data_IF_646602961724
#
_entry.id   IF_646602961724
#
_cell.length_a   1.000
_cell.length_b   1.000
_cell.length_c   1.000
_cell.angle_alpha   90.00
_cell.angle_beta   90.00
_cell.angle_gamma   90.00
#
_symmetry.space_group_name_H-M   'P 1'
#
loop_
_entity.id
_entity.type
_entity.pdbx_description
1 polymer ?
#
# COMPACT_ATOMS: atom_id res chain seq x y z
N UNK A 1 21.58 -9.48 -5.33
CA UNK A 1 22.12 -8.08 -4.36
C UNK A 1 21.69 -6.82 -5.41
N UNK A 2 21.27 -7.04 -7.00
CA UNK A 2 21.42 -5.70 -7.29
C UNK A 2 19.54 -4.81 -7.07
N UNK A 3 18.88 -5.85 -6.77
CA UNK A 3 17.51 -4.92 -6.37
C UNK A 3 17.32 -3.96 -5.09
N UNK A 4 18.20 -3.75 -4.26
CA UNK A 4 18.37 -2.64 -2.82
C UNK A 4 18.70 -1.56 -3.24
N UNK A 5 20.13 -1.46 -4.49
CA UNK A 5 20.82 -0.52 -5.42
C UNK A 5 19.79 0.69 -6.11
N UNK A 6 19.03 -0.34 -6.99
CA UNK A 6 18.07 0.55 -7.67
C UNK A 6 16.49 1.35 -7.11
N UNK A 7 16.57 0.43 -6.45
CA UNK A 7 15.18 0.74 -5.43
C UNK A 7 15.69 2.69 -4.70
N UNK A 8 16.62 2.79 -4.23
CA UNK A 8 17.28 3.79 -3.46
C UNK A 8 17.61 4.42 -4.54
N UNK A 9 18.35 4.11 -5.53
CA UNK A 9 18.57 5.65 -6.51
C UNK A 9 17.25 5.83 -6.89
N UNK A 10 16.36 5.21 -7.31
CA UNK A 10 15.02 5.58 -8.06
C UNK A 10 14.24 6.56 -6.67
N UNK A 11 14.79 6.48 -5.69
CA UNK A 11 14.01 7.17 -4.22
C UNK A 11 14.90 8.47 -4.59
N UNK A 12 16.14 8.35 -4.68
CA UNK A 12 17.35 9.26 -4.31
C UNK A 12 16.76 10.37 -5.63
N UNK A 13 17.15 10.04 -6.58
CA UNK A 13 16.33 10.79 -8.53
C UNK A 13 14.44 11.08 -8.18
N UNK A 14 13.86 10.37 -7.21
CA UNK A 14 12.42 11.96 -7.16
C UNK A 14 12.71 12.61 -6.09
N UNK A 15 13.65 12.36 -5.05
CA UNK A 15 13.84 13.51 -3.99
C UNK A 15 14.59 14.87 -4.63
N UNK A 16 15.63 14.22 -5.11
CA UNK A 16 16.81 15.34 -5.80
C UNK A 16 16.16 16.20 -7.00
N UNK A 17 15.45 15.74 -7.54
CA UNK A 17 14.87 16.07 -9.13
C UNK A 17 13.63 16.42 -9.18
N UNK A 18 12.88 15.04 -8.81
CA UNK A 18 11.45 15.31 -9.71
C UNK A 18 10.25 16.06 -8.33
N UNK A 19 10.64 15.92 -7.31
CA UNK A 19 10.16 16.81 -6.13
C UNK A 19 10.24 18.17 -6.19
N UNK A 20 11.80 18.52 -6.74
CA UNK A 20 12.08 20.04 -6.67
C UNK A 20 11.17 20.58 -8.13
N UNK A 21 11.27 19.79 -9.14
CA UNK A 21 9.99 20.52 -10.20
C UNK A 21 8.72 20.15 -10.59
N UNK A 22 8.26 19.45 -9.28
CA UNK A 22 6.85 19.54 -8.82
C UNK A 22 6.98 20.75 -8.59
N UNK A 23 7.46 20.97 -7.63
CA UNK A 23 7.27 22.29 -6.89
C UNK A 23 7.04 23.91 -7.78
N UNK A 24 7.84 23.67 -8.66
CA UNK A 24 8.42 24.71 -9.85
C UNK A 24 7.24 24.92 -10.54
N UNK A 25 6.48 23.53 -11.33
CA UNK A 25 5.21 23.54 -11.98
C UNK A 25 3.93 23.89 -11.11
N UNK A 26 4.08 23.63 -9.78
CA UNK A 26 2.95 24.06 -9.06
C UNK A 26 2.71 25.41 -8.54
N UNK A 27 4.15 25.79 -8.39
CA UNK A 27 3.95 27.65 -8.57
C UNK A 27 3.60 28.47 -9.33
N UNK A 28 3.99 27.74 -10.82
CA UNK A 28 3.63 28.66 -12.25
C UNK A 28 2.17 28.24 -12.16
N UNK A 29 1.96 27.08 -12.11
CA UNK A 29 0.83 27.27 -12.77
C UNK A 29 -0.63 27.81 -11.56
N UNK A 30 0.03 27.73 -9.76
CA UNK A 30 -0.77 28.33 -9.27
C UNK A 30 -1.02 30.21 -9.37
N UNK A 31 0.27 30.76 -9.80
CA UNK A 31 0.43 32.14 -10.45
C UNK A 31 -0.24 31.95 -11.62
N UNK A 32 0.19 31.61 -12.80
CA UNK A 32 -0.36 32.04 -13.84
C UNK A 32 -2.04 31.70 -14.23
N UNK A 33 -2.25 30.68 -14.09
CA UNK A 33 -3.14 30.05 -14.29
C UNK A 33 -4.55 30.16 -13.09
N UNK A 34 -4.31 30.12 -11.87
CA UNK A 34 -4.80 29.84 -10.90
C UNK A 34 -5.39 31.40 -10.43
N UNK A 35 -4.01 32.46 -10.08
CA UNK A 35 -4.16 33.61 -9.62
C UNK A 35 -4.64 34.67 -10.46
N UNK A 36 -3.58 34.99 -12.02
CA UNK A 36 -3.45 35.98 -12.55
C UNK A 36 -4.31 35.60 -13.69
N UNK A 37 -5.18 34.10 -13.77
CA UNK A 37 -5.55 33.63 -15.23
C UNK A 37 -7.51 33.74 -14.50
N UNK A 38 -7.17 33.24 -13.31
CA UNK A 38 -8.66 33.05 -13.14
C UNK A 38 -9.12 33.94 -11.59
N UNK A 39 -7.97 34.95 -11.33
CA UNK A 39 -8.65 35.72 -10.54
C UNK A 39 -8.56 35.13 -8.65
N UNK A 40 -8.25 33.53 -9.04
CA UNK A 40 -8.63 33.52 -7.67
C UNK A 40 -7.09 33.55 -6.53
N UNK A 41 -7.37 33.92 -5.28
CA UNK A 41 -6.24 34.25 -4.82
C UNK A 41 -6.03 33.03 -3.80
N UNK A 42 -7.21 32.51 -2.93
CA UNK A 42 -7.63 31.43 -2.03
C UNK A 42 -7.35 30.05 -2.62
N UNK A 43 -7.09 29.65 -3.72
CA UNK A 43 -6.70 28.23 -4.00
C UNK A 43 -5.53 28.24 -4.69
N UNK A 44 -4.58 26.98 -4.30
CA UNK A 44 -3.54 26.96 -4.75
C UNK A 44 -3.33 25.56 -5.67
N UNK A 45 -2.63 24.83 -6.64
CA UNK A 45 -2.48 23.86 -7.37
C UNK A 45 -1.16 23.18 -7.20
N UNK A 46 -1.62 22.07 -6.69
CA UNK A 46 -0.74 21.01 -6.26
C UNK A 46 -0.70 19.40 -7.12
N UNK A 47 0.28 19.13 -7.68
CA UNK A 47 0.57 17.72 -8.35
C UNK A 47 0.78 16.99 -7.34
N UNK A 48 -0.34 15.73 -7.03
CA UNK A 48 -0.35 14.71 -6.09
C UNK A 48 1.44 14.00 -5.43
N UNK A 49 1.53 13.18 -4.20
CA UNK A 49 2.73 12.58 -4.16
C UNK A 49 2.89 11.63 -4.77
N UNK A 50 4.20 11.74 -5.45
CA UNK A 50 4.40 10.18 -6.45
C UNK A 50 4.86 9.47 -5.03
N UNK A 51 4.09 7.90 -5.22
CA UNK A 51 4.33 6.84 -3.98
C UNK A 51 5.60 6.29 -4.31
N UNK A 52 6.75 6.38 -3.51
CA UNK A 52 7.98 5.55 -4.10
C UNK A 52 7.87 4.53 -2.82
N UNK A 53 6.99 3.78 -2.36
CA UNK A 53 7.22 2.78 -1.25
C UNK A 53 7.46 1.44 -2.46
N UNK A 54 8.29 0.87 -1.49
CA UNK A 54 8.24 -0.32 -1.62
C UNK A 54 6.87 -1.02 -1.28
N UNK A 55 5.94 -1.04 -1.86
CA UNK A 55 4.41 -1.81 -1.22
C UNK A 55 4.85 -3.11 -0.99
N UNK A 56 5.66 -4.00 -1.81
CA UNK A 56 5.87 -5.49 -1.72
C UNK A 56 6.62 -5.27 -0.75
N UNK A 57 7.26 -4.77 0.03
CA UNK A 57 8.51 -5.30 0.88
C UNK A 57 7.25 -4.54 2.37
N UNK A 58 6.80 -3.83 2.23
CA UNK A 58 5.47 -3.25 3.40
C UNK A 58 4.25 -4.31 3.62
N UNK A 59 3.88 -4.81 2.45
CA UNK A 59 3.09 -5.85 2.76
C UNK A 59 4.02 -7.15 2.89
N UNK A 60 4.76 -7.91 2.50
CA UNK A 60 5.97 -8.79 3.56
C UNK A 60 6.20 -9.06 4.88
N UNK A 61 6.25 -7.54 4.94
CA UNK A 61 6.70 -7.06 6.50
C UNK A 61 5.18 -7.44 7.25
N UNK A 62 4.43 -6.60 7.16
CA UNK A 62 2.85 -7.11 6.89
C UNK A 62 2.20 -8.24 7.65
N UNK A 63 2.56 -9.13 6.88
CA UNK A 63 2.11 -10.61 6.43
C UNK A 63 2.73 -11.51 7.62
N UNK A 64 4.15 -11.40 7.99
CA UNK A 64 4.89 -11.30 9.20
C UNK A 64 4.42 -10.81 10.30
N UNK A 65 4.27 -9.38 10.44
CA UNK A 65 3.55 -8.98 11.77
C UNK A 65 1.95 -9.66 12.21
N UNK A 66 1.28 -9.97 11.21
CA UNK A 66 0.07 -10.22 10.71
C UNK A 66 -0.05 -11.97 11.61
N UNK A 67 1.08 -12.68 11.07
CA UNK A 67 1.01 -14.00 11.52
C UNK A 67 1.46 -14.16 12.95
N UNK A 68 1.84 -13.34 13.47
CA UNK A 68 2.31 -13.55 14.71
C UNK A 68 1.32 -12.27 15.98
N UNK A 69 0.55 -11.92 15.56
CA UNK A 69 -0.88 -11.15 15.92
C UNK A 69 0.04 -9.94 16.43
N UNK A 70 1.17 -9.15 15.80
CA UNK A 70 1.40 -8.30 15.84
C UNK A 70 0.69 -6.70 14.98
N UNK A 71 0.42 -7.30 14.05
CA UNK A 71 -0.68 -5.95 13.33
C UNK A 71 -1.95 -6.75 12.91
N UNK A 72 -2.84 -5.92 12.55
CA UNK A 72 -4.43 -6.39 11.95
C UNK A 72 -4.61 -6.16 11.02
N UNK A 73 -5.35 -6.76 9.82
CA UNK A 73 -5.48 -6.60 8.41
C UNK A 73 -5.63 -4.96 8.04
N UNK A 74 -6.86 -4.40 8.35
CA UNK A 74 -6.71 -3.02 8.22
C UNK A 74 -5.51 -2.20 8.75
N UNK A 75 -4.73 -2.64 9.79
CA UNK A 75 -3.41 -1.69 10.06
C UNK A 75 -2.47 -1.91 8.64
N UNK A 76 -2.11 -3.26 8.16
CA UNK A 76 -1.41 -3.31 7.09
C UNK A 76 -2.42 -2.52 5.59
N UNK A 77 -3.50 -2.39 5.54
CA UNK A 77 -3.97 -1.52 4.30
C UNK A 77 -3.77 -0.24 4.74
N UNK A 78 -3.91 0.15 5.46
CA UNK A 78 -3.43 1.31 6.11
C UNK A 78 -1.97 1.58 6.08
N UNK A 79 -1.21 0.74 6.07
CA UNK A 79 0.08 1.06 6.19
C UNK A 79 0.65 1.23 4.46
N UNK A 80 -0.03 0.10 3.47
CA UNK A 80 0.13 0.21 2.06
C UNK A 80 -0.84 1.84 1.28
N UNK A 81 -1.45 2.41 2.23
CA UNK A 81 -2.13 3.80 1.47
C UNK A 81 -3.72 3.52 1.18
N UNK A 82 -4.03 2.38 1.47
CA UNK A 82 -5.41 2.02 0.97
C UNK A 82 -6.67 2.24 2.70
N UNK A 83 -7.62 2.21 1.98
CA UNK A 83 -8.63 2.94 2.84
C UNK A 83 -8.72 1.44 3.74
N UNK A 84 -8.99 1.56 5.48
CA UNK A 84 -9.77 0.76 6.31
C UNK A 84 -11.09 -0.33 5.86
N UNK A 85 -11.22 -0.91 6.03
CA UNK A 85 -12.44 -1.69 5.50
C UNK A 85 -13.15 -1.41 6.97
N UNK A 86 -14.54 -1.25 6.57
CA UNK A 86 -15.82 -1.19 7.60
C UNK A 86 -15.96 -2.29 8.58
N UNK A 87 -16.04 -2.39 9.58
CA UNK A 87 -15.93 -3.42 10.80
C UNK A 87 -17.83 -4.45 10.04
N UNK A 88 -18.75 -3.06 9.58
CA UNK A 88 -19.82 -3.64 9.04
C UNK A 88 -19.74 -4.72 7.68
N UNK A 89 -18.75 -4.18 7.03
CA UNK A 89 -18.24 -5.61 6.03
C UNK A 89 -17.30 -6.52 6.39
N UNK A 90 -16.84 -6.36 6.91
CA UNK A 90 -15.99 -7.50 7.57
C UNK A 90 -15.67 -7.52 9.11
N UNK A 91 -15.81 -8.04 9.91
CA UNK A 91 -15.47 -7.62 11.61
C UNK A 91 -14.14 -8.30 11.73
N UNK A 92 -13.90 -8.96 10.94
CA UNK A 92 -12.51 -9.77 10.98
C UNK A 92 -11.10 -8.89 10.63
N UNK A 93 -11.25 -7.91 10.07
CA UNK A 93 -10.13 -6.64 9.33
C UNK A 93 -9.23 -6.34 10.42
N UNK A 94 -9.83 -5.98 11.84
CA UNK A 94 -9.31 -5.62 13.17
C UNK A 94 -9.21 -6.59 13.78
N UNK A 95 -9.28 -7.62 13.77
CA UNK A 95 -9.06 -8.56 14.57
C UNK A 95 -7.32 -9.23 14.64
N UNK A 96 -6.68 -9.60 15.45
CA UNK A 96 -5.53 -9.67 15.27
C UNK A 96 -5.85 -11.08 15.85
N UNK A 97 -4.60 -12.19 14.80
CA UNK A 97 -4.49 -13.68 14.77
C UNK A 97 -2.78 -14.03 15.49
N UNK A 98 -3.42 -14.90 16.01
CA UNK A 98 -2.03 -15.72 16.86
C UNK A 98 -2.19 -17.06 16.39
N UNK A 99 -0.77 -17.18 15.14
CA UNK A 99 -0.70 -18.89 14.95
C UNK A 99 -0.03 -19.53 16.29
N UNK A 100 -0.90 -20.09 17.04
CA UNK A 100 -0.73 -20.60 18.21
C UNK A 100 0.22 -21.99 17.93
N UNK A 101 0.24 -22.65 17.13
CA UNK A 101 1.17 -23.84 16.57
C UNK A 101 2.65 -24.06 16.87
N UNK A 102 2.88 -24.54 18.74
CA UNK A 102 4.26 -25.08 18.75
C UNK A 102 4.47 -26.21 17.45
N UNK A 103 5.31 -26.26 16.98
CA UNK A 103 5.55 -27.13 15.85
C UNK A 103 6.52 -27.81 15.79
N UNK A 104 7.12 -28.83 16.69
CA UNK A 104 7.87 -30.13 17.12
C UNK A 104 8.07 -30.60 15.66
N UNK A 105 9.69 -31.09 14.98
CA UNK A 105 10.03 -31.71 14.17
C UNK A 105 10.06 -32.42 13.99
N UNK A 106 8.96 -33.16 13.69
CA UNK A 106 8.00 -34.51 13.90
C UNK A 106 6.91 -35.59 14.34
N UNK A 107 6.18 -34.69 15.06
CA UNK A 107 5.18 -34.71 15.79
C UNK A 107 3.29 -34.95 14.61
N UNK A 108 2.87 -35.93 14.65
CA UNK A 108 1.65 -36.19 13.60
C UNK A 108 0.64 -35.06 14.64
N UNK A 109 -0.17 -34.24 13.41
CA UNK A 109 -1.16 -33.01 13.50
C UNK A 109 -1.62 -33.07 14.97
N UNK A 110 -1.39 -31.83 15.57
CA UNK A 110 -2.24 -31.38 16.32
C UNK A 110 -3.44 -30.33 16.39
N UNK A 111 -5.04 -31.21 16.63
CA UNK A 111 -5.72 -30.50 16.99
C UNK A 111 -6.81 -29.50 16.24
N UNK A 112 -7.90 -29.51 16.01
CA UNK A 112 -8.74 -28.54 15.27
C UNK A 112 -8.95 -26.81 15.47
N UNK A 113 -8.73 -26.94 16.64
CA UNK A 113 -8.76 -25.39 16.99
C UNK A 113 -7.65 -24.62 16.25
N UNK A 114 -6.50 -25.39 16.44
CA UNK A 114 -5.11 -24.73 16.07
C UNK A 114 -5.25 -24.73 14.07
N UNK A 115 -5.93 -25.87 13.42
CA UNK A 115 -6.55 -25.64 12.26
C UNK A 115 -7.75 -24.29 11.56
N UNK A 116 -8.60 -24.04 12.57
CA UNK A 116 -9.10 -22.98 12.08
C UNK A 116 -8.66 -22.11 12.51
N UNK A 117 -7.73 -21.60 13.61
CA UNK A 117 -6.83 -20.28 13.80
C UNK A 117 -5.83 -20.46 12.14
N UNK A 118 -5.25 -21.39 11.55
CA UNK A 118 -4.71 -21.63 10.40
C UNK A 118 -5.27 -21.52 8.86
N UNK A 119 -6.57 -21.34 9.35
CA UNK A 119 -7.70 -21.79 8.05
C UNK A 119 -7.44 -19.58 7.88
N UNK A 120 -8.23 -19.45 9.11
CA UNK A 120 -8.59 -18.03 8.80
C UNK A 120 -7.12 -16.97 9.27
N UNK A 121 -5.78 -17.10 9.27
CA UNK A 121 -4.92 -16.74 8.77
C UNK A 121 -4.39 -16.81 7.45
N UNK A 122 -4.73 -18.11 6.54
CA UNK A 122 -4.47 -18.32 5.54
C UNK A 122 -5.55 -17.24 4.51
N UNK A 123 -6.75 -17.13 5.05
CA UNK A 123 -7.89 -16.92 4.62
C UNK A 123 -7.71 -15.33 4.46
N UNK A 124 -6.76 -14.83 5.60
CA UNK A 124 -6.47 -13.38 5.53
C UNK A 124 -5.20 -12.47 4.52
N UNK A 125 -4.29 -13.87 4.68
CA UNK A 125 -3.47 -13.89 3.80
C UNK A 125 -4.15 -13.56 2.59
N UNK A 126 -4.85 -14.74 1.78
CA UNK A 126 -5.34 -14.82 0.49
C UNK A 126 -6.27 -13.36 0.26
N UNK A 127 -6.56 -12.83 0.91
CA UNK A 127 -7.25 -11.84 1.03
C UNK A 127 -6.60 -10.53 0.87
N UNK A 128 -5.39 -10.41 1.59
CA UNK A 128 -4.50 -9.44 1.29
C UNK A 128 -3.92 -9.36 -0.11
N UNK A 129 -3.20 -10.30 -0.42
CA UNK A 129 -3.17 -10.55 -1.67
C UNK A 129 -3.86 -10.40 -2.67
N UNK A 130 -5.29 -9.94 -3.07
CA UNK A 130 -6.31 -10.23 -3.85
C UNK A 130 -6.59 -8.75 -3.62
N UNK A 131 -6.63 -8.14 -2.51
CA UNK A 131 -6.38 -6.36 -2.11
C UNK A 131 -5.22 -5.93 -2.97
N UNK A 132 -3.86 -6.14 -2.67
CA UNK A 132 -3.06 -5.74 -3.38
C UNK A 132 -2.98 -5.73 -5.19
N UNK A 133 -3.70 -6.89 -5.52
CA UNK A 133 -3.41 -7.14 -6.71
C UNK A 133 -4.49 -6.40 -7.36
N UNK A 134 -5.74 -5.97 -7.13
CA UNK A 134 -6.31 -5.10 -7.21
C UNK A 134 -6.29 -3.51 -7.12
N UNK A 135 -5.20 -3.15 -6.20
CA UNK A 135 -4.59 -2.28 -6.04
C UNK A 135 -3.68 -1.38 -7.10
N UNK A 136 -2.83 -2.64 -7.00
CA UNK A 136 -1.43 -2.41 -8.29
C UNK A 136 -2.56 -2.80 -9.67
N UNK A 137 -3.05 -3.02 -10.19
CA UNK A 137 -3.75 -3.09 -11.07
C UNK A 137 -4.90 -1.93 -11.90
N UNK A 138 -5.60 -0.94 -10.50
CA UNK A 138 -5.84 0.08 -10.48
C UNK A 138 -5.05 1.47 -10.62
N UNK A 139 -3.90 0.83 -10.01
CA UNK A 139 -2.53 2.04 -9.87
C UNK A 139 -1.91 1.94 -11.48
N UNK A 140 -1.63 0.48 -12.12
CA UNK A 140 -1.51 0.46 -13.69
C UNK A 140 -2.29 1.44 -14.66
N UNK A 141 -3.94 1.26 -14.17
CA UNK A 141 -4.98 1.49 -15.25
C UNK A 141 -4.69 3.18 -15.16
N UNK A 142 -4.75 3.88 -13.92
CA UNK A 142 -4.29 5.27 -13.31
C UNK A 142 -3.74 5.97 -14.39
N UNK A 143 -2.01 5.18 -14.59
CA UNK A 143 -0.57 5.41 -14.30
C UNK A 143 -0.39 5.26 -15.97
N UNK A 144 -1.52 5.32 -17.09
CA UNK A 144 -1.18 4.96 -18.43
C UNK A 144 -1.55 6.33 -18.32
N UNK A 145 -0.98 7.53 -19.41
CA UNK A 145 -1.40 8.50 -20.23
C UNK A 145 -2.80 7.73 -21.10
N UNK A 146 -3.53 8.64 -21.44
CA UNK A 146 -4.45 7.92 -22.69
C UNK A 146 -3.52 8.62 -24.28
N UNK A 147 -3.22 7.50 -24.23
CA UNK A 147 -2.65 7.80 -25.55
C UNK A 147 -3.18 6.36 -26.44
N UNK A 148 -3.78 6.54 -27.11
CA UNK A 148 -4.22 5.79 -28.48
C UNK A 148 -6.18 5.39 -28.07
N UNK A 149 -6.53 6.43 -28.64
CA UNK A 149 -7.63 6.16 -29.41
C UNK A 149 -7.81 6.78 -30.42
N UNK A 150 -7.40 6.53 -31.55
CA UNK A 150 -7.59 7.24 -33.03
C UNK A 150 -8.26 6.42 -33.59
#
# INVERSE_FOLDING_TARGET
MGGNIASESTRIYIDSTVNPLKKVINRIFSQKIVRDGFGVTDLEFELGSLDIRDLTAILDRGIKMFGVGAKTRNEIRIDMGLDSIDPKVDPTADKYYLSSTYREVGAESATDAAAFQMAAVEDGIAKLHADFREAVEKALKTGRPAEDVG
#
